data_IF_867137826581
#
_entry.id   IF_867137826581
#
_cell.length_a   1.000
_cell.length_b   1.000
_cell.length_c   1.000
_cell.angle_alpha   90.00
_cell.angle_beta   90.00
_cell.angle_gamma   90.00
#
_symmetry.space_group_name_H-M   'P 1'
#
loop_
_entity.id
_entity.type
_entity.pdbx_description
1 polymer ?
#
# COMPACT_ATOMS: atom_id res chain seq x y z
N UNK A 1 -16.51 -18.17 -24.78
CA UNK A 1 -16.75 -16.23 -24.71
C UNK A 1 -16.08 -15.38 -23.33
N UNK A 2 -15.83 -15.94 -22.23
CA UNK A 2 -15.26 -15.28 -21.05
C UNK A 2 -13.74 -14.88 -21.44
N UNK A 3 -13.10 -16.08 -21.92
CA UNK A 3 -11.38 -16.06 -22.27
C UNK A 3 -11.11 -15.06 -23.07
N UNK A 4 -11.77 -13.93 -23.88
CA UNK A 4 -11.35 -13.08 -24.80
C UNK A 4 -11.19 -11.80 -23.69
N UNK A 5 -12.40 -12.07 -22.91
CA UNK A 5 -12.56 -10.97 -22.04
C UNK A 5 -11.30 -10.70 -20.64
N UNK A 6 -11.25 -11.81 -20.50
CA UNK A 6 -9.72 -11.83 -19.37
C UNK A 6 -8.65 -11.48 -19.76
N UNK A 7 -8.49 -12.15 -21.18
CA UNK A 7 -7.02 -11.89 -21.66
C UNK A 7 -7.06 -10.40 -22.06
N UNK A 8 -7.93 -9.69 -22.56
CA UNK A 8 -8.10 -8.44 -22.72
C UNK A 8 -7.85 -7.68 -21.65
N UNK A 9 -8.63 -8.05 -20.31
CA UNK A 9 -7.77 -7.41 -19.06
C UNK A 9 -6.43 -8.01 -18.51
N UNK A 10 -6.27 -8.88 -18.37
CA UNK A 10 -4.77 -9.29 -18.58
C UNK A 10 -3.40 -8.32 -19.23
N UNK A 11 -4.23 -7.99 -20.67
CA UNK A 11 -3.44 -7.02 -21.54
C UNK A 11 -3.35 -5.47 -21.42
N UNK A 12 -4.52 -5.20 -20.91
CA UNK A 12 -4.75 -3.41 -20.11
C UNK A 12 -3.93 -3.28 -18.85
N UNK A 13 -3.84 -4.60 -17.95
CA UNK A 13 -3.38 -4.70 -17.15
C UNK A 13 -1.60 -4.65 -17.09
N UNK A 14 -1.03 -5.14 -18.34
CA UNK A 14 0.57 -5.39 -18.65
C UNK A 14 0.58 -4.11 -19.15
N UNK A 15 -0.28 -3.53 -19.98
CA UNK A 15 0.16 -2.02 -20.44
C UNK A 15 -0.06 -0.98 -19.07
N UNK A 16 -0.36 -1.24 -18.08
CA UNK A 16 -0.56 -0.26 -17.09
C UNK A 16 -2.02 0.22 -17.22
N UNK A 17 -2.88 0.07 -17.66
CA UNK A 17 -3.69 0.66 -18.56
C UNK A 17 -4.93 1.36 -16.92
N UNK A 18 -4.95 -0.38 -16.63
CA UNK A 18 -6.08 -0.12 -15.05
C UNK A 18 -5.11 -0.98 -14.57
N UNK A 19 -5.34 -1.32 -12.97
CA UNK A 19 -4.67 -2.13 -12.13
C UNK A 19 -5.73 -3.39 -11.07
N UNK A 20 -5.18 -4.24 -11.32
CA UNK A 20 -6.16 -5.18 -10.59
C UNK A 20 -4.66 -5.80 -10.02
N UNK A 21 -5.38 -6.12 -8.52
CA UNK A 21 -4.49 -6.89 -8.13
C UNK A 21 -5.13 -8.46 -7.32
N UNK A 22 -5.40 -9.62 -8.48
CA UNK A 22 -6.04 -11.06 -8.14
C UNK A 22 -5.13 -11.63 -6.88
N UNK A 23 -4.31 -11.32 -6.49
CA UNK A 23 -3.52 -12.00 -5.19
C UNK A 23 -4.02 -11.28 -4.33
N UNK A 24 -4.37 -10.04 -4.13
CA UNK A 24 -4.28 -9.20 -2.71
C UNK A 24 -5.93 -8.93 -2.53
N UNK A 25 -6.26 -8.05 -3.40
CA UNK A 25 -8.04 -7.67 -3.45
C UNK A 25 -8.48 -8.62 -5.05
N UNK A 26 -9.05 -9.36 -5.37
CA UNK A 26 -9.69 -10.19 -6.45
C UNK A 26 -10.67 -9.03 -6.86
N UNK A 27 -11.61 -8.42 -6.18
CA UNK A 27 -12.83 -8.04 -6.21
C UNK A 27 -12.80 -6.26 -6.52
N UNK A 28 -11.08 -5.84 -6.70
CA UNK A 28 -10.88 -4.52 -6.97
C UNK A 28 -10.49 -3.88 -8.24
N UNK A 29 -10.57 -3.51 -8.96
CA UNK A 29 -9.83 -3.22 -10.06
C UNK A 29 -10.18 -1.15 -10.05
N UNK A 30 -8.43 -1.07 -10.35
CA UNK A 30 -7.99 0.32 -9.88
C UNK A 30 -8.27 1.13 -11.67
N UNK A 31 -9.11 1.70 -12.25
CA UNK A 31 -9.44 2.25 -13.71
C UNK A 31 -8.43 3.65 -13.69
N UNK A 32 -8.06 4.30 -12.77
CA UNK A 32 -7.32 5.46 -12.94
C UNK A 32 -5.69 4.76 -12.07
N UNK A 33 -5.28 4.62 -12.70
CA UNK A 33 -3.32 4.50 -11.72
C UNK A 33 -2.69 5.13 -11.15
N UNK A 34 -2.82 6.62 -12.00
CA UNK A 34 -2.50 7.77 -11.33
C UNK A 34 -3.33 7.89 -10.20
N UNK A 35 -4.23 7.55 -10.29
CA UNK A 35 -4.70 7.99 -8.64
C UNK A 35 -3.75 6.91 -7.40
N UNK A 36 -3.74 6.00 -7.35
CA UNK A 36 -2.91 5.08 -6.75
C UNK A 36 -1.47 5.45 -6.51
N UNK A 37 -0.77 5.57 -7.84
CA UNK A 37 0.23 6.33 -7.72
C UNK A 37 0.35 7.62 -6.45
N UNK A 38 -0.91 8.58 -6.71
CA UNK A 38 -0.48 9.64 -6.12
C UNK A 38 -0.98 9.49 -4.36
N UNK A 39 -1.43 8.29 -4.13
CA UNK A 39 -1.95 7.55 -2.60
C UNK A 39 -0.58 7.03 -1.92
N UNK A 40 0.18 6.45 -3.01
CA UNK A 40 1.08 5.49 -2.81
C UNK A 40 2.39 6.56 -2.25
N UNK A 41 3.13 7.53 -3.45
CA UNK A 41 3.67 8.49 -3.17
C UNK A 41 3.42 9.71 -1.88
N UNK A 42 2.08 9.70 -1.06
CA UNK A 42 2.23 10.61 -0.25
C UNK A 42 2.61 9.62 1.02
N UNK A 43 2.31 7.94 0.97
CA UNK A 43 2.90 7.35 1.84
C UNK A 43 4.70 7.22 2.13
N UNK A 44 5.73 7.31 1.28
CA UNK A 44 6.65 7.24 0.68
C UNK A 44 7.41 8.98 0.70
N UNK A 45 6.30 10.05 0.46
CA UNK A 45 7.52 11.41 0.85
C UNK A 45 7.66 11.40 1.60
N UNK A 46 9.36 11.95 1.71
CA UNK A 46 9.88 12.11 3.14
C UNK A 46 9.18 13.61 3.76
N UNK A 47 8.04 14.54 3.39
CA UNK A 47 7.61 15.22 3.45
C UNK A 47 6.65 15.60 4.26
N UNK A 48 5.93 14.61 4.66
CA UNK A 48 4.71 14.40 5.70
C UNK A 48 4.87 14.52 6.94
N UNK A 49 4.20 15.38 7.65
CA UNK A 49 5.12 14.95 8.96
C UNK A 49 4.48 14.15 9.99
N UNK A 50 3.74 13.06 9.74
CA UNK A 50 3.30 12.02 10.28
C UNK A 50 4.19 11.18 10.46
N UNK A 51 5.85 10.89 9.87
CA UNK A 51 6.11 9.64 9.70
C UNK A 51 8.04 9.93 10.03
N UNK A 52 7.85 11.40 10.91
CA UNK A 52 9.15 11.93 10.65
C UNK A 52 10.12 11.89 11.47
N UNK A 53 10.09 11.08 12.15
CA UNK A 53 11.08 10.51 13.79
C UNK A 53 11.52 9.28 13.94
N UNK A 54 10.36 8.31 13.61
CA UNK A 54 10.46 6.89 13.94
C UNK A 54 10.11 5.78 12.85
N UNK A 55 9.53 6.51 11.62
CA UNK A 55 8.59 6.30 9.93
C UNK A 55 7.89 5.33 10.58
N UNK A 56 7.14 5.50 12.04
CA UNK A 56 5.76 5.02 12.72
C UNK A 56 4.47 5.86 12.04
N UNK A 57 3.69 5.37 11.07
CA UNK A 57 2.54 5.85 10.87
C UNK A 57 0.88 5.42 11.81
N UNK A 58 0.78 6.17 12.85
CA UNK A 58 -1.12 5.72 13.50
C UNK A 58 -1.67 5.59 12.62
N UNK A 59 -2.43 4.85 12.76
CA UNK A 59 -3.52 4.52 11.95
C UNK A 59 -4.72 5.34 12.04
N UNK A 60 -4.80 6.17 13.79
CA UNK A 60 -5.45 7.60 13.32
C UNK A 60 -4.97 8.41 12.46
N UNK A 61 -3.54 8.88 12.24
CA UNK A 61 -3.17 9.84 10.96
C UNK A 61 -3.61 9.58 9.28
N UNK A 62 -4.48 8.29 9.36
CA UNK A 62 -3.77 8.07 7.87
C UNK A 62 -5.11 9.21 7.31
N UNK A 63 -6.45 9.20 7.99
CA UNK A 63 -7.29 10.67 7.47
C UNK A 63 -6.67 11.64 6.92
N UNK A 64 -5.53 12.24 7.53
CA UNK A 64 -4.75 13.32 7.13
C UNK A 64 -3.69 13.23 6.34
N UNK A 65 -3.15 11.94 5.92
CA UNK A 65 -1.65 11.61 5.33
C UNK A 65 -3.14 11.31 3.52
N UNK A 66 -4.21 10.67 3.97
CA UNK A 66 -4.71 10.78 2.81
C UNK A 66 -6.33 11.68 2.67
N UNK A 67 -6.23 12.49 3.30
CA UNK A 67 -7.11 13.60 2.98
C UNK A 67 -7.49 14.11 1.45
N UNK A 68 -8.65 13.56 1.38
CA UNK A 68 -9.20 14.02 -0.12
C UNK A 68 -8.97 13.30 -1.12
N UNK A 69 -7.75 12.59 -1.08
CA UNK A 69 -7.24 11.62 -1.86
C UNK A 69 -8.24 10.18 -1.71
N UNK A 70 -8.83 9.64 -0.57
CA UNK A 70 -8.82 8.30 -0.72
C UNK A 70 -10.17 7.86 0.18
N UNK A 71 -11.32 7.25 0.15
CA UNK A 71 -12.47 6.80 1.15
C UNK A 71 -11.48 6.36 2.21
N UNK A 72 -12.35 6.50 3.32
CA UNK A 72 -11.94 5.31 4.73
C UNK A 72 -12.41 4.15 4.22
N UNK A 73 -13.17 3.91 3.17
CA UNK A 73 -13.52 2.49 2.90
C UNK A 73 -12.56 1.69 2.31
N UNK A 74 -11.49 2.57 1.52
CA UNK A 74 -10.51 1.92 0.74
C UNK A 74 -9.07 1.83 1.60
N UNK A 75 -9.02 1.70 2.96
CA UNK A 75 -7.69 1.59 3.97
C UNK A 75 -7.59 0.53 4.05
N UNK A 76 -8.31 -0.04 4.06
CA UNK A 76 -7.44 -2.00 4.28
C UNK A 76 -7.12 -2.22 2.91
N UNK A 77 -7.74 -1.90 1.91
CA UNK A 77 -7.00 -2.40 0.62
C UNK A 77 -5.23 -1.63 0.49
N UNK A 78 -5.71 -0.40 1.08
CA UNK A 78 -4.14 0.33 0.87
C UNK A 78 -3.05 0.24 1.71
N UNK A 79 -3.84 -0.29 3.12
CA UNK A 79 -2.52 -1.25 3.57
C UNK A 79 -2.16 -2.68 3.28
N UNK A 80 -3.07 -3.07 2.92
CA UNK A 80 -2.59 -5.11 2.30
C UNK A 80 -2.23 -5.06 0.99
N UNK A 81 -1.93 -3.51 -0.41
CA UNK A 81 -1.42 -3.49 -0.68
C UNK A 81 0.27 -3.14 -0.59
N UNK A 82 0.46 -1.85 0.23
CA UNK A 82 1.61 -1.38 1.16
C UNK A 82 2.28 -2.46 1.82
N UNK A 83 1.54 -3.32 2.28
CA UNK A 83 2.13 -4.74 2.95
C UNK A 83 2.74 -5.83 1.60
N UNK A 84 1.98 -5.89 0.87
CA UNK A 84 2.30 -7.21 0.06
C UNK A 84 3.73 -6.79 -0.82
N UNK A 85 3.53 -5.37 -1.13
CA UNK A 85 4.32 -4.70 -1.87
C UNK A 85 6.06 -4.23 -1.29
N UNK A 86 5.67 -5.01 0.26
CA UNK A 86 6.54 -5.12 1.47
C UNK A 86 7.20 -3.04 1.91
N UNK A 87 6.49 -2.18 1.37
CA UNK A 87 6.72 -0.95 1.52
C UNK A 87 6.15 -0.03 2.84
N UNK A 88 4.91 -1.07 3.52
CA UNK A 88 4.42 -0.46 4.99
C UNK A 88 4.76 -2.05 5.92
N UNK A 89 4.75 -1.96 7.09
CA UNK A 89 3.86 -2.94 7.85
C UNK A 89 3.23 -3.19 9.09
N UNK A 90 2.60 -3.37 9.55
CA UNK A 90 1.72 -3.16 11.12
C UNK A 90 2.84 -3.84 11.69
N UNK A 91 2.97 -2.84 12.84
CA UNK A 91 3.93 -3.26 13.66
C UNK A 91 2.95 -3.10 15.25
N UNK A 92 3.64 -4.18 15.99
CA UNK A 92 3.12 -4.45 17.38
C UNK A 92 3.08 -3.65 18.01
N UNK A 93 2.07 -3.12 19.13
CA UNK A 93 2.07 -2.54 20.23
C UNK A 93 2.80 -1.64 21.17
N UNK A 94 3.93 -3.39 21.22
CA UNK A 94 4.99 -3.78 22.41
C UNK A 94 5.95 -3.83 21.38
N UNK A 95 6.50 -3.49 19.99
CA UNK A 95 7.47 -3.39 19.55
C UNK A 95 8.31 -2.67 19.88
N UNK A 96 9.97 -2.85 20.60
CA UNK A 96 11.14 -2.24 20.85
C UNK A 96 11.46 -1.70 19.38
N UNK A 97 11.65 -0.12 19.48
CA UNK A 97 11.59 1.08 18.59
C UNK A 97 12.59 0.16 17.00
N UNK A 98 12.06 -0.22 16.00
CA UNK A 98 12.68 -0.16 14.82
C UNK A 98 13.88 1.39 14.90
N UNK A 99 14.63 0.94 15.16
CA UNK A 99 16.24 2.38 14.86
C UNK A 99 16.18 2.75 13.58
N UNK A 100 16.68 4.02 13.66
CA UNK A 100 16.46 5.26 13.07
C UNK A 100 17.11 4.59 11.42
N UNK A 101 17.68 3.51 11.20
CA UNK A 101 18.81 2.89 9.95
C UNK A 101 18.71 1.68 9.25
N UNK A 102 17.21 0.79 9.33
CA UNK A 102 17.24 -0.54 8.77
C UNK A 102 16.28 -0.27 7.65
N UNK A 103 17.34 0.63 6.20
CA UNK A 103 17.56 -1.05 5.19
C UNK A 103 18.60 -1.57 5.03
N UNK A 104 18.51 -2.38 5.57
CA UNK A 104 19.52 -3.53 4.85
C UNK A 104 18.62 -5.04 4.91
N UNK A 105 18.89 -6.19 4.23
CA UNK A 105 18.72 -7.28 3.71
C UNK A 105 19.11 -8.14 4.64
N UNK A 106 17.61 -8.91 4.85
CA UNK A 106 18.20 -10.24 5.57
C UNK A 106 17.71 -10.62 7.00
N UNK A 107 16.48 -11.83 7.12
CA UNK A 107 16.31 -12.72 8.15
C UNK A 107 15.03 -12.39 9.33
N UNK A 108 14.31 -13.14 9.21
CA UNK A 108 13.83 -13.76 10.02
C UNK A 108 12.89 -13.17 11.08
N UNK A 109 11.87 -13.78 11.42
CA UNK A 109 10.90 -14.53 11.88
C UNK A 109 10.91 -13.13 13.32
N UNK A 110 9.84 -13.35 14.51
CA UNK A 110 8.70 -14.45 14.87
C UNK A 110 7.42 -13.80 15.08
N UNK A 111 6.77 -15.02 15.09
CA UNK A 111 4.95 -15.34 15.17
C UNK A 111 5.11 -14.87 16.60
N UNK A 112 3.43 -14.36 17.49
CA UNK A 112 3.31 -14.22 18.50
C UNK A 112 2.00 -13.39 18.40
#
# INVERSE_FOLDING_TARGET
ESDDAEEALDLLRDMGVLLFFREIVPARVVLKPQWLFAVLTNVISPNHQFCKEDGILKIGDLPHLWKGLVSQLDYPFLLELLAHYGIAYMVPKNTPFLGKNMLTHQRRLTIG
#
